data_IF_650775986767
#
_entry.id   IF_650775986767
#
_cell.length_a   1.000
_cell.length_b   1.000
_cell.length_c   1.000
_cell.angle_alpha   90.00
_cell.angle_beta   90.00
_cell.angle_gamma   90.00
#
_symmetry.space_group_name_H-M   'P 1'
#
loop_
_entity.id
_entity.type
_entity.pdbx_description
1 polymer ?
#
# COMPACT_ATOMS: atom_id res chain seq x y z
N UNK A 1 -47.72 -29.15 31.88
CA UNK A 1 -47.12 -27.77 31.45
C UNK A 1 -46.28 -27.43 32.80
N UNK A 2 -45.13 -28.25 33.06
CA UNK A 2 -44.15 -28.17 33.87
C UNK A 2 -42.65 -28.53 34.13
N UNK A 3 -42.47 -29.05 32.40
CA UNK A 3 -41.12 -29.14 32.00
C UNK A 3 -40.37 -27.81 31.88
N UNK A 4 -40.42 -26.98 30.57
CA UNK A 4 -40.07 -26.26 30.50
C UNK A 4 -39.91 -24.80 31.64
N UNK A 5 -40.55 -25.14 32.16
CA UNK A 5 -39.90 -23.50 33.44
C UNK A 5 -39.07 -23.74 34.50
N UNK A 6 -38.61 -25.10 34.33
CA UNK A 6 -37.61 -25.25 35.65
C UNK A 6 -35.97 -24.73 34.42
N UNK A 7 -36.11 -25.45 33.06
CA UNK A 7 -34.57 -25.04 32.38
C UNK A 7 -34.26 -23.57 32.31
N UNK A 8 -35.62 -22.52 31.64
CA UNK A 8 -34.95 -21.31 31.32
C UNK A 8 -34.42 -21.00 32.52
N UNK A 9 -34.91 -20.72 34.19
CA UNK A 9 -34.29 -20.29 35.06
C UNK A 9 -33.14 -20.45 35.42
N UNK A 10 -32.52 -21.81 35.18
CA UNK A 10 -31.58 -22.14 35.08
C UNK A 10 -30.69 -21.33 34.20
N UNK A 11 -30.69 -21.27 32.45
CA UNK A 11 -29.81 -20.63 31.70
C UNK A 11 -30.46 -18.96 32.11
N UNK A 12 -31.07 -18.55 33.14
CA UNK A 12 -30.77 -16.88 33.29
C UNK A 12 -30.48 -17.00 34.23
N UNK A 13 -29.86 -17.82 35.09
CA UNK A 13 -28.92 -17.85 36.62
C UNK A 13 -27.21 -17.93 35.90
N UNK A 14 -27.04 -18.82 34.68
CA UNK A 14 -26.17 -18.74 33.96
C UNK A 14 -25.43 -17.67 33.53
N UNK A 15 -26.19 -17.06 32.65
CA UNK A 15 -26.20 -15.98 31.99
C UNK A 15 -25.98 -14.87 32.82
N UNK A 16 -27.07 -14.69 34.04
CA UNK A 16 -26.60 -13.29 34.72
C UNK A 16 -25.50 -14.00 35.46
N UNK A 17 -24.50 -14.85 36.02
CA UNK A 17 -22.97 -15.33 36.82
C UNK A 17 -21.98 -14.76 35.71
N UNK A 18 -22.21 -15.12 34.57
CA UNK A 18 -21.46 -14.79 33.09
C UNK A 18 -21.09 -13.54 32.90
N UNK A 19 -22.20 -12.70 33.29
CA UNK A 19 -22.49 -11.50 33.49
C UNK A 19 -21.62 -10.36 34.51
N UNK A 20 -22.28 -10.92 35.46
CA UNK A 20 -21.54 -10.39 36.86
C UNK A 20 -19.94 -10.82 37.13
N UNK A 21 -19.33 -12.23 36.19
CA UNK A 21 -18.45 -12.82 35.93
C UNK A 21 -17.61 -11.61 34.95
N UNK A 22 -17.78 -11.65 34.18
CA UNK A 22 -16.86 -10.80 32.45
C UNK A 22 -17.00 -8.92 32.94
N UNK A 23 -18.78 -8.41 33.77
CA UNK A 23 -18.71 -7.26 33.71
C UNK A 23 -19.01 -6.67 35.12
N UNK A 24 -18.66 -7.63 36.02
CA UNK A 24 -18.47 -7.13 37.60
C UNK A 24 -17.33 -6.12 37.87
N UNK A 25 -18.07 -5.13 38.76
CA UNK A 25 -16.79 -4.43 39.12
C UNK A 25 -14.97 -4.49 39.44
N UNK A 26 -15.01 -5.61 39.42
CA UNK A 26 -13.56 -6.44 39.82
C UNK A 26 -13.31 -6.25 38.14
N UNK A 27 -13.70 -6.84 37.05
CA UNK A 27 -13.44 -7.36 35.99
C UNK A 27 -13.18 -5.90 35.14
N UNK A 28 -13.71 -4.97 35.72
CA UNK A 28 -13.60 -3.38 34.64
C UNK A 28 -12.42 -2.66 35.38
N UNK A 29 -11.69 -3.29 37.27
CA UNK A 29 -10.68 -3.10 37.78
C UNK A 29 -9.61 -3.51 37.08
N UNK A 30 -9.11 -5.09 36.33
CA UNK A 30 -8.53 -5.32 36.11
C UNK A 30 -7.85 -4.63 34.84
N UNK A 31 -9.40 -4.85 33.72
CA UNK A 31 -9.37 -4.13 32.49
C UNK A 31 -8.25 -3.03 32.73
N UNK A 32 -8.46 -1.55 33.56
CA UNK A 32 -8.11 -0.43 33.65
C UNK A 32 -6.87 -0.64 34.19
N UNK A 33 -6.37 -1.26 34.64
CA UNK A 33 -4.78 -1.89 35.53
C UNK A 33 -4.20 -1.97 34.15
N UNK A 34 -4.58 -3.26 33.49
CA UNK A 34 -4.10 -3.51 31.76
C UNK A 34 -3.64 -2.46 31.01
N UNK A 35 -5.02 -1.86 30.95
CA UNK A 35 -4.79 -0.72 29.99
C UNK A 35 -3.29 0.66 30.53
N UNK A 36 -3.48 0.95 31.76
CA UNK A 36 -2.78 1.82 32.16
C UNK A 36 -1.28 0.80 32.48
N UNK A 37 -0.93 0.02 32.28
CA UNK A 37 0.85 -0.60 32.53
C UNK A 37 0.51 -0.61 30.79
N UNK A 38 0.11 -0.99 30.00
CA UNK A 38 -0.03 -0.80 28.51
C UNK A 38 0.67 0.18 27.90
N UNK A 39 -0.31 1.38 28.48
CA UNK A 39 0.24 2.72 28.11
C UNK A 39 1.08 3.13 28.52
N UNK A 40 1.58 3.23 29.86
CA UNK A 40 3.04 3.32 30.69
C UNK A 40 3.81 2.93 29.89
N UNK A 41 4.10 1.48 29.56
CA UNK A 41 5.32 1.48 29.03
C UNK A 41 5.23 1.37 27.68
N UNK A 42 4.98 1.89 26.74
CA UNK A 42 4.77 2.55 25.60
C UNK A 42 5.14 3.77 25.25
N UNK A 43 5.36 4.53 26.06
CA UNK A 43 5.50 5.86 26.26
C UNK A 43 7.13 6.27 26.45
N UNK A 44 7.51 5.21 27.41
CA UNK A 44 9.10 5.34 27.38
C UNK A 44 9.88 4.56 26.31
N UNK A 45 9.16 4.00 25.57
CA UNK A 45 10.00 3.21 24.60
C UNK A 45 9.81 3.99 23.29
N UNK A 46 8.77 5.07 23.27
CA UNK A 46 8.72 5.58 21.88
C UNK A 46 9.88 6.82 21.70
N UNK A 47 10.22 6.91 22.83
CA UNK A 47 10.37 8.63 22.87
C UNK A 47 12.16 8.36 22.61
N UNK A 48 12.99 7.10 22.99
CA UNK A 48 14.46 6.63 22.68
C UNK A 48 14.91 6.20 21.45
N UNK A 49 13.73 5.81 20.35
CA UNK A 49 13.60 5.57 19.25
C UNK A 49 13.83 6.06 17.89
N UNK A 50 13.50 7.44 18.20
CA UNK A 50 13.21 8.26 16.88
C UNK A 50 13.99 8.85 16.59
N UNK A 51 15.39 8.78 16.76
CA UNK A 51 16.51 8.96 16.20
C UNK A 51 17.33 8.90 15.73
N UNK A 52 17.58 7.50 16.08
CA UNK A 52 19.03 6.05 15.40
C UNK A 52 18.06 5.05 14.64
N UNK A 53 17.15 5.20 13.57
CA UNK A 53 17.06 4.46 13.07
C UNK A 53 16.47 4.90 11.53
N UNK A 54 16.76 5.68 11.06
CA UNK A 54 16.79 6.22 9.90
C UNK A 54 18.33 5.95 8.76
N UNK A 55 19.11 4.55 9.30
CA UNK A 55 20.27 4.09 8.68
C UNK A 55 19.59 2.40 8.45
N UNK A 56 19.55 2.06 7.16
CA UNK A 56 19.37 0.87 6.53
C UNK A 56 18.45 0.37 5.85
N UNK A 57 17.80 1.80 4.80
CA UNK A 57 17.40 1.47 3.82
C UNK A 57 18.61 1.00 2.30
N UNK A 58 18.36 -0.52 1.61
CA UNK A 58 19.40 -0.60 0.80
C UNK A 58 18.97 0.51 -0.39
N UNK A 59 19.55 1.48 -0.43
CA UNK A 59 19.68 2.18 -1.31
C UNK A 59 19.71 2.02 -2.81
N UNK A 60 18.67 2.10 -3.22
CA UNK A 60 18.43 1.84 -4.98
C UNK A 60 19.89 2.55 -5.31
N UNK A 61 20.78 1.70 -6.11
CA UNK A 61 22.20 2.03 -6.97
C UNK A 61 21.28 2.83 -7.76
N UNK A 62 21.81 4.61 -7.08
CA UNK A 62 21.43 5.37 -8.38
C UNK A 62 22.65 5.31 -9.32
N UNK A 63 22.21 5.36 -10.79
CA UNK A 63 22.90 4.87 -11.32
C UNK A 63 23.38 6.66 -11.60
N UNK A 64 24.37 6.53 -10.63
CA UNK A 64 25.19 8.26 -10.94
C UNK A 64 25.28 8.64 -11.97
N UNK A 65 25.50 9.50 -12.62
CA UNK A 65 25.93 10.35 -13.49
C UNK A 65 27.60 10.26 -13.37
N UNK A 66 28.24 9.62 -12.90
CA UNK A 66 29.60 9.20 -12.52
C UNK A 66 30.24 7.92 -12.39
N UNK A 67 29.96 6.95 -13.37
CA UNK A 67 30.22 5.26 -13.25
C UNK A 67 31.41 6.28 -14.71
N UNK A 68 32.47 5.80 -14.35
CA UNK A 68 33.36 6.13 -15.36
C UNK A 68 33.85 4.77 -16.58
N UNK A 69 33.13 3.76 -16.35
CA UNK A 69 33.01 2.34 -17.03
C UNK A 69 32.12 2.69 -18.04
N UNK A 70 30.86 3.94 -18.38
CA UNK A 70 29.74 4.23 -19.53
C UNK A 70 31.00 4.66 -20.88
N UNK A 71 31.82 3.96 -20.95
CA UNK A 71 32.18 4.35 -22.25
C UNK A 71 31.51 3.91 -23.52
N UNK A 72 31.13 5.02 -24.23
CA UNK A 72 29.92 4.85 -24.90
C UNK A 72 30.63 3.76 -26.16
N UNK A 73 29.22 2.76 -26.61
CA UNK A 73 29.35 1.57 -27.09
C UNK A 73 29.27 0.15 -26.43
N UNK A 74 29.01 0.03 -25.23
CA UNK A 74 29.17 -1.29 -24.32
C UNK A 74 27.60 -1.62 -24.29
N UNK A 75 27.04 -1.88 -25.49
CA UNK A 75 25.11 -2.74 -25.02
C UNK A 75 25.27 -2.96 -23.88
N UNK A 76 24.11 -2.57 -23.14
CA UNK A 76 23.61 -2.83 -21.98
C UNK A 76 23.02 -4.55 -22.28
N UNK A 77 23.32 -5.85 -21.37
CA UNK A 77 23.06 -6.77 -22.43
C UNK A 77 21.54 -6.65 -22.10
N UNK A 78 20.65 -7.41 -23.54
CA UNK A 78 19.15 -7.09 -23.86
C UNK A 78 18.04 -7.71 -23.25
N UNK A 79 18.69 -8.54 -22.57
CA UNK A 79 18.35 -9.43 -21.36
C UNK A 79 18.87 -9.36 -19.90
N UNK A 80 17.93 -8.53 -18.84
CA UNK A 80 18.64 -8.88 -17.21
C UNK A 80 18.40 -10.08 -16.52
N UNK A 81 17.68 -10.83 -16.85
CA UNK A 81 16.94 -11.94 -16.31
C UNK A 81 16.99 -12.98 -17.40
N UNK A 82 17.95 -14.32 -17.37
CA UNK A 82 17.42 -15.53 -18.29
C UNK A 82 17.02 -16.47 -17.82
N UNK A 83 16.25 -17.06 -18.47
CA UNK A 83 15.48 -17.79 -17.97
C UNK A 83 16.05 -19.32 -18.42
N UNK A 84 16.21 -20.35 -17.31
CA UNK A 84 16.52 -21.75 -17.11
C UNK A 84 16.07 -22.64 -18.22
N UNK A 85 16.40 -23.30 -18.32
CA UNK A 85 15.41 -24.73 -19.50
C UNK A 85 15.32 -25.38 -18.43
N UNK A 86 13.83 -25.88 -19.03
CA UNK A 86 13.05 -26.70 -18.28
C UNK A 86 11.98 -25.84 -17.27
N UNK A 87 12.25 -24.49 -17.09
CA UNK A 87 10.91 -23.59 -16.46
C UNK A 87 9.73 -24.16 -16.45
N UNK A 88 9.08 -24.50 -15.37
CA UNK A 88 7.04 -24.75 -15.56
C UNK A 88 6.71 -23.73 -16.27
N UNK A 89 5.65 -23.64 -17.30
CA UNK A 89 4.45 -22.92 -17.77
C UNK A 89 4.11 -22.07 -16.28
N UNK A 90 4.24 -21.04 -16.20
CA UNK A 90 2.94 -20.48 -15.16
C UNK A 90 2.12 -20.38 -15.35
N UNK A 91 1.09 -21.08 -14.66
CA UNK A 91 -0.56 -21.18 -14.57
C UNK A 91 -0.77 -19.91 -13.36
N UNK A 92 -1.72 -19.26 -13.51
CA UNK A 92 -2.62 -17.86 -12.90
C UNK A 92 -4.16 -18.09 -12.95
N UNK A 93 -4.87 -17.74 -11.59
CA UNK A 93 -6.22 -17.69 -11.89
C UNK A 93 -6.24 -16.02 -11.44
N UNK A 94 -5.51 -15.30 -11.70
CA UNK A 94 -5.22 -13.91 -11.69
C UNK A 94 -5.78 -13.34 -13.17
N UNK A 95 -6.50 -12.32 -13.15
CA UNK A 95 -7.22 -11.69 -14.10
C UNK A 95 -6.16 -11.42 -15.38
N UNK A 96 -5.42 -10.56 -15.23
CA UNK A 96 -4.20 -9.91 -15.45
C UNK A 96 -3.21 -9.98 -15.14
N UNK A 97 -1.65 -10.35 -15.51
CA UNK A 97 -0.51 -10.71 -14.69
C UNK A 97 0.79 -10.14 -15.56
N UNK A 98 1.08 -9.28 -14.74
CA UNK A 98 2.69 -8.97 -15.87
C UNK A 98 4.21 -9.29 -14.34
N UNK A 99 4.72 -9.81 -14.80
CA UNK A 99 6.24 -9.45 -14.64
C UNK A 99 7.41 -8.40 -15.14
N UNK A 100 7.99 -7.99 -14.14
CA UNK A 100 9.14 -7.07 -15.52
C UNK A 100 9.87 -6.77 -14.50
N UNK A 101 11.06 -5.86 -15.31
CA UNK A 101 12.01 -5.28 -14.78
C UNK A 101 11.45 -3.65 -14.27
N UNK A 102 11.91 -3.03 -13.02
CA UNK A 102 12.03 -2.19 -12.78
C UNK A 102 12.61 -1.06 -13.48
N UNK A 103 13.74 -1.01 -13.89
CA UNK A 103 14.22 -0.02 -14.43
C UNK A 103 14.78 -0.25 -16.18
N UNK A 104 14.49 -1.52 -16.42
CA UNK A 104 14.44 -1.61 -17.86
C UNK A 104 13.14 -1.30 -18.53
N UNK A 105 12.94 -1.96 -19.83
CA UNK A 105 11.33 -2.50 -20.61
C UNK A 105 11.25 -4.15 -20.47
N UNK A 106 12.02 -4.39 -19.90
CA UNK A 106 12.24 -6.17 -20.10
C UNK A 106 11.15 -6.65 -19.48
N UNK A 107 9.96 -7.72 -20.04
CA UNK A 107 8.84 -8.53 -18.96
C UNK A 107 9.03 -10.20 -19.68
N UNK A 108 8.90 -10.60 -18.38
CA UNK A 108 9.37 -12.32 -18.20
C UNK A 108 8.04 -12.89 -18.30
N UNK A 109 7.17 -12.32 -18.10
CA UNK A 109 5.81 -13.29 -18.02
C UNK A 109 4.56 -11.82 -18.49
N UNK A 110 4.01 -12.13 -19.18
CA UNK A 110 2.31 -11.48 -19.50
C UNK A 110 1.28 -12.16 -19.40
N UNK A 111 0.05 -12.03 -19.45
CA UNK A 111 -1.15 -12.41 -18.91
C UNK A 111 -2.14 -11.63 -19.01
N UNK A 112 -3.17 -11.30 -20.19
CA UNK A 112 -3.99 -10.00 -20.49
C UNK A 112 -3.00 -8.46 -19.68
N UNK A 113 -1.83 -8.36 -20.51
CA UNK A 113 -1.09 -7.46 -19.51
C UNK A 113 -1.33 -6.16 -20.05
N UNK A 114 -2.38 -5.81 -21.36
CA UNK A 114 -2.58 -4.71 -22.38
C UNK A 114 -4.22 -4.53 -22.02
N UNK A 115 -5.33 -5.47 -21.49
CA UNK A 115 -6.57 -5.59 -21.05
C UNK A 115 -6.89 -4.73 -19.96
N UNK A 116 -7.68 -3.43 -20.02
CA UNK A 116 -8.17 -2.71 -18.80
C UNK A 116 -8.54 -3.58 -17.74
N UNK A 117 -8.18 -2.96 -16.55
CA UNK A 117 -9.28 -3.42 -15.43
C UNK A 117 -9.45 -2.41 -14.30
N UNK A 118 -10.42 -2.57 -13.25
CA UNK A 118 -10.19 -1.90 -12.45
C UNK A 118 -9.10 -1.71 -11.39
N UNK A 119 -8.62 -0.65 -11.12
CA UNK A 119 -7.29 -0.78 -10.55
C UNK A 119 -7.64 -0.53 -8.80
N UNK A 120 -8.89 0.09 -8.61
CA UNK A 120 -9.26 0.16 -7.08
C UNK A 120 -7.80 0.87 -6.51
N UNK A 121 -7.49 0.76 -5.01
CA UNK A 121 -6.59 1.98 -4.47
C UNK A 121 -5.00 1.78 -4.97
N UNK A 122 -4.85 0.77 -6.17
CA UNK A 122 -3.66 1.24 -6.72
C UNK A 122 -3.80 2.44 -7.22
N UNK A 123 -4.75 3.41 -7.43
CA UNK A 123 -4.85 4.56 -8.07
C UNK A 123 -3.81 5.70 -7.22
N UNK A 124 -3.59 4.91 -5.37
CA UNK A 124 -3.35 6.30 -4.62
C UNK A 124 -1.66 6.00 -4.78
N UNK A 125 -0.86 5.72 -5.66
CA UNK A 125 0.12 5.59 -6.12
C UNK A 125 0.46 6.85 -7.22
N UNK A 126 -0.63 7.02 -8.08
CA UNK A 126 -0.31 8.42 -8.60
C UNK A 126 -0.96 9.47 -7.82
N UNK A 127 -1.85 9.42 -7.32
CA UNK A 127 -1.86 10.38 -5.87
C UNK A 127 -0.85 11.11 -5.16
N UNK A 128 -0.22 10.05 -4.51
CA UNK A 128 0.55 10.10 -3.67
C UNK A 128 2.13 11.04 -4.70
N UNK A 129 2.34 10.60 -5.98
CA UNK A 129 3.36 11.21 -6.83
C UNK A 129 2.53 12.37 -7.34
N UNK A 130 1.81 12.39 -7.48
CA UNK A 130 0.84 14.35 -7.48
C UNK A 130 1.03 15.21 -6.69
N UNK A 131 0.72 14.38 -5.19
CA UNK A 131 1.08 15.07 -4.11
C UNK A 131 2.37 15.40 -3.86
N UNK A 132 3.15 14.72 -3.90
CA UNK A 132 4.86 14.91 -3.98
C UNK A 132 4.94 16.10 -4.94
N UNK A 133 4.50 16.27 -6.11
CA UNK A 133 4.76 17.01 -6.95
C UNK A 133 4.39 18.53 -6.31
N UNK A 134 3.41 18.62 -6.20
CA UNK A 134 1.91 19.97 -5.65
C UNK A 134 2.28 20.20 -4.79
N UNK A 135 2.23 19.55 -4.02
CA UNK A 135 1.99 19.73 -2.17
C UNK A 135 3.14 19.61 -1.36
N UNK A 136 3.63 20.76 -1.00
CA UNK A 136 4.87 21.17 0.18
C UNK A 136 3.72 20.23 1.31
N UNK A 137 5.04 19.08 1.50
CA UNK A 137 5.20 17.74 3.10
C UNK A 137 4.92 18.60 4.09
N UNK A 138 5.70 19.49 4.74
CA UNK A 138 4.91 19.96 5.81
C UNK A 138 3.64 20.92 5.96
N UNK A 139 3.00 21.23 5.15
CA UNK A 139 1.51 22.04 4.78
C UNK A 139 0.92 21.53 5.92
N UNK A 140 -0.13 22.14 6.20
CA UNK A 140 -1.47 21.69 7.33
C UNK A 140 -2.91 21.25 6.21
N UNK A 141 -3.29 20.21 6.39
CA UNK A 141 -4.54 20.26 5.71
C UNK A 141 -5.54 19.88 7.06
N UNK A 142 -6.72 20.96 6.79
CA UNK A 142 -7.88 20.55 7.59
C UNK A 142 -9.24 19.75 6.80
N UNK A 143 -9.35 18.90 7.26
CA UNK A 143 -10.36 17.75 6.99
C UNK A 143 -12.18 18.54 6.64
N UNK A 144 -12.23 18.40 5.79
CA UNK A 144 -13.99 19.02 5.54
C UNK A 144 -14.29 17.86 5.59
N UNK A 145 -15.93 18.13 5.65
CA UNK A 145 -17.23 16.92 6.00
C UNK A 145 -16.75 16.16 4.48
N UNK A 146 -16.06 16.44 3.24
CA UNK A 146 -16.36 16.22 1.68
C UNK A 146 -15.26 15.13 1.43
N UNK A 147 -14.05 15.47 2.30
CA UNK A 147 -12.71 14.31 2.51
C UNK A 147 -12.97 13.34 2.83
N UNK A 148 -13.83 13.00 3.96
CA UNK A 148 -14.74 11.88 4.84
C UNK A 148 -15.01 10.37 4.47
N UNK A 149 -14.15 9.93 4.25
CA UNK A 149 -14.90 8.13 3.64
C UNK A 149 -15.61 7.87 4.57
N UNK A 150 -17.48 7.89 4.19
CA UNK A 150 -18.07 7.05 5.17
C UNK A 150 -17.84 5.86 5.98
N UNK A 151 -16.60 4.94 5.86
CA UNK A 151 -16.50 3.70 6.57
C UNK A 151 -14.61 4.37 7.07
N UNK A 152 -14.86 5.10 7.51
CA UNK A 152 -14.14 6.22 7.87
C UNK A 152 -13.80 6.88 8.83
N UNK A 153 -15.30 7.23 8.91
CA UNK A 153 -16.00 8.55 9.74
C UNK A 153 -15.91 8.45 11.47
N UNK A 154 -15.99 7.07 12.07
CA UNK A 154 -15.14 6.80 13.45
C UNK A 154 -13.77 7.41 13.82
N UNK A 155 -12.68 7.42 12.64
CA UNK A 155 -11.47 7.36 12.73
C UNK A 155 -11.03 8.87 12.39
N UNK A 156 -11.59 9.33 11.32
CA UNK A 156 -11.29 11.09 10.75
C UNK A 156 -12.90 12.00 10.78
N UNK A 157 -12.15 12.67 11.55
CA UNK A 157 -13.41 14.16 11.83
C UNK A 157 -13.42 15.26 11.17
N UNK A 158 -14.49 15.87 10.85
CA UNK A 158 -14.15 17.57 10.29
C UNK A 158 -13.37 18.50 11.16
N UNK A 159 -12.83 18.86 10.41
CA UNK A 159 -11.76 20.13 11.22
C UNK A 159 -10.54 19.41 12.17
N UNK A 160 -10.36 18.15 11.72
CA UNK A 160 -9.18 17.83 12.24
C UNK A 160 -8.48 18.05 11.35
N UNK A 161 -6.78 18.65 11.62
CA UNK A 161 -5.83 18.94 11.36
C UNK A 161 -4.70 17.96 10.94
N UNK A 162 -4.03 17.52 10.09
CA UNK A 162 -3.12 16.96 9.89
C UNK A 162 -1.87 17.11 8.83
N UNK A 163 -0.59 16.56 8.75
CA UNK A 163 0.35 17.41 7.81
C UNK A 163 0.30 16.68 6.57
N UNK A 164 0.38 17.31 5.06
CA UNK A 164 0.15 16.39 3.82
C UNK A 164 1.21 15.16 4.32
N UNK A 165 2.31 15.40 4.84
CA UNK A 165 3.32 14.18 5.05
C UNK A 165 2.72 13.32 5.81
N UNK A 166 1.74 13.53 6.45
CA UNK A 166 0.89 12.20 7.62
C UNK A 166 0.17 11.53 6.64
N UNK A 167 -0.67 12.39 5.85
CA UNK A 167 -1.82 12.00 4.84
C UNK A 167 -1.27 11.18 4.04
N UNK A 168 -0.32 11.67 3.08
CA UNK A 168 0.71 10.73 2.12
C UNK A 168 0.70 9.46 2.86
N UNK A 169 1.77 9.52 4.10
CA UNK A 169 1.93 8.30 4.74
C UNK A 169 0.97 7.24 4.89
N UNK A 170 -0.62 7.90 5.61
CA UNK A 170 -1.59 6.74 5.84
C UNK A 170 -2.35 6.36 4.92
N UNK A 171 -2.31 7.33 3.87
CA UNK A 171 -2.73 7.08 2.34
C UNK A 171 -1.75 5.55 1.92
N UNK A 172 -0.87 5.79 1.46
CA UNK A 172 0.11 4.99 1.04
C UNK A 172 0.46 3.49 1.78
N UNK A 173 0.42 3.82 3.16
CA UNK A 173 0.70 2.16 4.30
C UNK A 173 -0.76 1.07 4.28
N UNK A 174 -1.61 2.67 4.82
CA UNK A 174 -3.09 1.99 5.27
C UNK A 174 -3.87 2.12 4.53
N UNK A 175 -3.78 2.82 3.14
CA UNK A 175 -5.01 2.69 1.95
C UNK A 175 -6.49 3.36 2.38
N UNK A 176 -6.04 4.99 3.48
CA UNK A 176 -6.93 5.36 3.74
C UNK A 176 -7.72 6.38 2.67
N UNK A 177 -8.90 6.69 2.44
CA UNK A 177 -9.58 6.90 1.18
C UNK A 177 -9.94 8.45 1.59
N UNK A 178 -9.86 9.00 2.99
CA UNK A 178 -9.80 10.02 3.52
C UNK A 178 -8.71 11.13 3.28
N UNK A 179 -7.78 10.25 3.64
CA UNK A 179 -6.19 10.82 3.34
C UNK A 179 -6.37 11.30 1.68
N UNK A 180 -6.59 10.03 0.66
CA UNK A 180 -6.57 10.46 -0.30
C UNK A 180 -7.79 11.83 -0.94
N UNK A 181 -8.65 11.61 -0.24
CA UNK A 181 -9.48 12.74 -0.56
C UNK A 181 -9.06 14.47 -0.40
N UNK A 182 -8.66 14.01 0.88
CA UNK A 182 -7.56 15.57 1.44
C UNK A 182 -6.98 15.81 1.12
N UNK A 183 -5.56 15.04 0.17
CA UNK A 183 -5.00 15.81 -0.30
C UNK A 183 -5.30 16.48 -1.88
N UNK A 184 -6.36 15.60 -2.21
CA UNK A 184 -6.69 16.02 -3.62
C UNK A 184 -7.49 17.73 -3.21
N UNK A 185 -8.44 17.73 -2.19
CA UNK A 185 -9.17 18.61 -2.36
C UNK A 185 -8.31 19.82 -2.03
N UNK A 186 -7.16 19.49 -0.97
CA UNK A 186 -6.50 20.63 -0.46
C UNK A 186 -5.99 21.15 -1.70
N UNK A 187 -5.25 20.67 -2.77
CA UNK A 187 -5.10 21.63 -3.71
C UNK A 187 -5.95 22.06 -5.10
N UNK A 188 -7.21 21.27 -4.78
CA UNK A 188 -8.44 21.92 -5.80
C UNK A 188 -8.62 20.39 -6.87
N UNK A 189 -9.67 19.62 -6.06
CA UNK A 189 -10.03 18.23 -6.67
C UNK A 189 -10.06 18.03 -8.08
N UNK A 190 -11.02 19.21 -9.02
CA UNK A 190 -10.59 18.58 -10.40
C UNK A 190 -9.57 19.10 -10.63
N UNK A 191 -8.54 19.89 -10.17
CA UNK A 191 -7.01 20.09 -10.92
C UNK A 191 -6.21 19.23 -10.61
N UNK A 192 -6.31 18.98 -9.35
CA UNK A 192 -5.68 17.56 -8.68
C UNK A 192 -5.77 16.03 -9.74
N UNK A 193 -7.17 15.97 -10.32
CA UNK A 193 -7.29 14.94 -11.51
C UNK A 193 -7.07 14.67 -12.77
N UNK A 194 -6.61 15.91 -13.17
CA UNK A 194 -6.01 16.92 -14.43
C UNK A 194 -4.64 16.55 -14.30
N UNK A 195 -4.06 16.32 -13.25
CA UNK A 195 -2.72 16.42 -13.04
C UNK A 195 -2.44 14.74 -12.79
N UNK A 196 -2.94 13.98 -12.36
CA UNK A 196 -3.19 13.00 -12.65
C UNK A 196 -2.75 11.95 -13.63
N UNK A 197 -3.98 12.34 -14.47
CA UNK A 197 -4.54 11.59 -15.99
C UNK A 197 -3.37 12.88 -16.81
N UNK A 198 -2.78 13.70 -16.56
CA UNK A 198 -1.74 14.18 -17.35
C UNK A 198 -0.25 13.42 -17.61
N UNK A 199 0.11 13.28 -15.60
CA UNK A 199 0.97 12.38 -15.51
C UNK A 199 0.89 10.85 -16.16
N UNK A 200 -0.30 10.86 -16.33
CA UNK A 200 -0.54 9.28 -16.76
C UNK A 200 0.05 9.49 -18.25
N UNK A 201 -0.40 10.24 -19.28
CA UNK A 201 -0.24 10.54 -20.78
C UNK A 201 1.27 10.90 -20.67
N UNK A 202 1.95 11.95 -19.81
CA UNK A 202 3.53 11.84 -19.95
C UNK A 202 3.94 10.80 -19.93
N UNK A 203 3.80 9.63 -19.10
CA UNK A 203 4.37 8.11 -18.96
C UNK A 203 3.88 7.53 -20.11
N UNK A 204 2.91 7.95 -20.83
CA UNK A 204 2.56 7.30 -21.51
C UNK A 204 1.71 5.49 -21.27
N UNK A 205 0.95 6.14 -20.59
CA UNK A 205 -0.42 5.62 -19.58
C UNK A 205 -0.91 5.42 -20.91
N UNK A 206 -1.28 4.98 -22.22
CA UNK A 206 -2.73 5.29 -22.37
C UNK A 206 -3.74 4.84 -22.21
N UNK A 207 -3.51 3.76 -21.58
CA UNK A 207 -4.80 2.74 -21.16
C UNK A 207 -5.06 3.10 -20.29
N UNK A 208 -4.52 4.07 -19.21
CA UNK A 208 -5.19 4.42 -17.77
C UNK A 208 -6.32 5.55 -17.78
N UNK A 209 -7.43 5.74 -16.66
CA UNK A 209 -7.74 6.91 -16.64
C UNK A 209 -7.94 7.03 -14.92
N UNK A 210 -7.74 7.91 -14.44
CA UNK A 210 -8.16 8.76 -12.97
C UNK A 210 -9.01 9.35 -12.87
N UNK A 211 -10.39 8.81 -11.96
CA UNK A 211 -11.46 9.62 -11.72
C UNK A 211 -11.89 9.85 -10.46
N UNK A 212 -11.24 9.40 -9.64
CA UNK A 212 -10.78 9.54 -8.37
C UNK A 212 -9.84 9.41 -7.62
N UNK A 213 -9.24 10.26 -6.67
CA UNK A 213 -8.13 10.03 -5.87
C UNK A 213 -7.88 8.66 -4.90
N UNK A 214 -8.49 8.54 -4.14
CA UNK A 214 -8.57 7.21 -3.92
C UNK A 214 -8.96 5.83 -4.21
N UNK A 215 -9.54 5.45 -5.30
CA UNK A 215 -9.67 4.64 -6.30
C UNK A 215 -10.70 3.67 -5.76
N UNK A 216 -11.62 4.20 -5.26
CA UNK A 216 -13.07 3.84 -4.79
C UNK A 216 -14.25 3.37 -6.42
N UNK A 217 -13.99 4.75 -7.66
CA UNK A 217 -14.70 4.51 -8.53
C UNK A 217 -13.70 3.56 -9.67
N UNK A 218 -15.22 2.96 -9.93
CA UNK A 218 -14.84 1.91 -11.46
C UNK A 218 -14.19 2.92 -12.56
N UNK A 219 -13.93 3.83 -12.96
CA UNK A 219 -13.72 4.75 -13.85
C UNK A 219 -12.16 4.60 -13.70
N UNK A 220 -11.72 4.15 -12.32
CA UNK A 220 -10.08 4.16 -12.00
C UNK A 220 -9.68 3.12 -12.87
N UNK A 221 -9.26 2.69 -14.01
CA UNK A 221 -8.78 1.74 -14.76
C UNK A 221 -7.63 2.39 -15.29
N UNK A 222 -6.83 1.05 -15.46
CA UNK A 222 -5.36 0.80 -16.02
C UNK A 222 -5.33 -0.34 -16.76
N UNK A 223 -3.65 -0.72 -17.29
CA UNK A 223 -3.81 -2.55 -17.75
C UNK A 223 -2.21 -3.04 -17.13
N UNK A 224 -1.94 -4.08 -16.47
CA UNK A 224 -0.47 -4.30 -15.95
C UNK A 224 0.74 -3.62 -16.87
N UNK A 225 0.53 -3.48 -18.17
CA UNK A 225 1.58 -2.57 -18.56
C UNK A 225 1.84 -0.98 -18.03
N UNK A 226 0.66 -0.84 -18.55
CA UNK A 226 0.80 0.83 -17.84
C UNK A 226 1.02 0.90 -15.96
N UNK A 227 1.05 0.34 -15.51
CA UNK A 227 0.71 -0.10 -13.86
C UNK A 227 2.52 -0.16 -13.81
N UNK A 228 3.21 -1.16 -14.98
CA UNK A 228 4.89 -0.82 -14.99
C UNK A 228 5.38 0.48 -15.36
N UNK A 229 4.98 0.96 -16.08
CA UNK A 229 5.40 2.39 -16.70
C UNK A 229 5.24 2.96 -15.55
N UNK A 230 4.31 3.09 -14.28
CA UNK A 230 3.56 3.62 -13.54
C UNK A 230 4.51 3.54 -12.49
N UNK A 231 5.22 2.33 -12.15
CA UNK A 231 6.27 1.89 -11.23
C UNK A 231 7.65 2.78 -11.47
N UNK A 232 7.94 2.77 -12.91
CA UNK A 232 9.36 2.53 -13.25
C UNK A 232 9.14 4.41 -13.52
N UNK A 233 8.18 5.41 -13.45
CA UNK A 233 8.04 6.58 -13.38
C UNK A 233 8.08 7.26 -11.75
N UNK A 234 7.32 6.33 -11.21
CA UNK A 234 7.65 6.76 -9.08
C UNK A 234 9.15 6.27 -9.09
N UNK A 235 9.75 5.69 -9.53
CA UNK A 235 10.84 5.70 -9.57
C UNK A 235 12.26 6.29 -9.65
N UNK A 236 11.99 6.77 -11.22
CA UNK A 236 12.64 7.82 -11.64
C UNK A 236 12.47 9.22 -10.80
N UNK A 237 11.00 9.55 -10.72
CA UNK A 237 10.66 10.72 -9.84
C UNK A 237 10.24 11.15 -8.43
N UNK A 238 9.88 9.85 -8.20
CA UNK A 238 9.56 10.16 -6.47
C UNK A 238 9.92 8.47 -5.63
N UNK A 239 11.09 8.28 -5.79
CA UNK A 239 11.25 6.82 -5.26
C UNK A 239 10.95 6.79 -3.70
N UNK A 240 10.67 7.75 -3.28
CA UNK A 240 10.82 7.81 -1.17
C UNK A 240 8.86 6.59 -1.37
N UNK A 241 8.05 7.26 -2.22
CA UNK A 241 6.78 6.54 -2.35
C UNK A 241 7.41 4.95 -2.11
N UNK A 242 8.51 4.24 -2.67
CA UNK A 242 8.72 3.34 -2.54
C UNK A 242 8.94 2.82 -0.51
N UNK A 243 9.79 3.55 -0.24
CA UNK A 243 10.64 3.84 0.90
C UNK A 243 9.01 4.13 2.13
N UNK A 244 7.85 4.34 1.58
CA UNK A 244 6.95 4.53 2.14
C UNK A 244 5.89 3.33 2.74
N UNK A 245 5.72 2.55 1.40
CA UNK A 245 4.93 1.61 1.24
C UNK A 245 5.36 0.18 1.87
N UNK A 246 6.98 0.42 1.93
CA UNK A 246 7.61 -0.77 2.81
C UNK A 246 7.23 -0.79 4.06
N UNK A 247 6.41 0.23 4.84
CA UNK A 247 6.68 -0.17 6.28
C UNK A 247 5.36 -0.93 6.09
N UNK A 248 5.60 -1.40 7.55
CA UNK A 248 4.71 -2.37 8.18
C UNK A 248 3.38 -1.63 9.39
N UNK A 249 3.67 -0.30 9.43
CA UNK A 249 3.13 0.78 10.12
C UNK A 249 3.47 1.93 10.01
N UNK A 250 2.26 3.22 10.03
CA UNK A 250 2.37 4.72 10.19
C UNK A 250 1.58 4.79 11.53
N UNK A 251 2.31 5.51 12.22
CA UNK A 251 1.91 6.72 13.19
C UNK A 251 1.67 7.66 12.88
N UNK A 252 0.26 8.90 12.85
CA UNK A 252 0.07 9.89 12.56
C UNK A 252 -0.56 10.69 13.66
N UNK A 253 -0.37 11.84 13.58
CA UNK A 253 -0.70 13.29 14.41
C UNK A 253 -1.66 13.61 14.53
N UNK A 254 -2.74 13.82 15.19
CA UNK A 254 -3.66 14.88 14.62
C UNK A 254 -3.49 16.58 15.64
N UNK A 255 -3.15 17.41 14.84
CA UNK A 255 -2.56 18.54 15.38
C UNK A 255 -2.97 19.63 16.04
N UNK A 256 -4.86 19.51 16.40
CA UNK A 256 -5.35 20.47 17.11
C UNK A 256 -5.23 19.62 18.43
N UNK A 257 -5.48 18.21 18.57
CA UNK A 257 -5.39 17.86 20.12
C UNK A 257 -4.19 16.74 20.42
N UNK A 258 -3.31 17.22 19.60
CA UNK A 258 -1.85 16.30 19.78
C UNK A 258 -2.42 14.76 19.75
N UNK A 259 -3.34 14.19 19.53
CA UNK A 259 -3.72 12.69 19.60
C UNK A 259 -2.99 12.04 18.60
N UNK A 260 -2.49 10.60 18.96
CA UNK A 260 -1.88 10.39 18.16
C UNK A 260 -2.57 8.86 17.53
N UNK A 261 -2.29 8.15 16.45
CA UNK A 261 -3.38 7.16 15.84
C UNK A 261 -2.53 6.30 14.73
N UNK A 262 -2.36 5.03 15.21
CA UNK A 262 -1.50 3.93 14.51
C UNK A 262 -2.37 3.32 13.58
N UNK A 263 -1.94 2.84 12.30
CA UNK A 263 -2.01 2.22 11.27
C UNK A 263 -1.06 1.05 10.73
N UNK A 264 -1.57 -0.49 10.71
CA UNK A 264 -1.17 -1.18 10.15
C UNK A 264 -1.10 -0.99 8.63
N UNK A 265 -0.03 -1.21 7.76
CA UNK A 265 0.14 -1.67 6.40
C UNK A 265 -1.07 -2.56 5.87
N UNK A 266 -1.93 -2.30 4.99
CA UNK A 266 -2.51 -3.41 4.12
C UNK A 266 -2.08 -4.38 3.43
N UNK A 267 -0.08 -4.42 3.28
CA UNK A 267 0.59 -5.34 2.29
C UNK A 267 0.98 -6.16 2.85
N UNK A 268 0.84 -7.44 3.05
CA UNK A 268 1.41 -8.49 3.73
C UNK A 268 2.89 -8.90 3.82
N UNK A 269 3.39 -8.53 3.11
CA UNK A 269 5.03 -8.48 2.35
C UNK A 269 5.70 -7.31 2.71
N UNK A 270 5.09 -6.00 3.77
CA UNK A 270 6.05 -5.31 3.92
C UNK A 270 7.03 -5.72 5.27
N UNK A 271 6.20 -6.51 5.65
CA UNK A 271 7.54 -7.03 6.69
C UNK A 271 9.01 -8.12 6.15
N UNK A 272 8.65 -8.29 4.70
CA UNK A 272 9.76 -9.15 3.95
C UNK A 272 11.02 -8.97 3.88
N UNK A 273 12.24 -8.50 4.43
CA UNK A 273 13.45 -8.53 3.37
C UNK A 273 13.86 -8.36 2.33
N UNK A 274 13.13 -8.92 0.89
CA UNK A 274 13.27 -8.84 -0.28
C UNK A 274 12.02 -7.61 -0.80
N UNK A 275 11.31 -7.10 -0.19
CA UNK A 275 9.99 -6.50 -0.12
C UNK A 275 10.65 -4.93 -0.70
N UNK A 276 10.36 -4.42 -1.38
CA UNK A 276 11.19 -2.95 -1.64
C UNK A 276 10.20 -2.32 -2.06
N UNK A 277 8.70 -1.92 -1.88
CA UNK A 277 7.40 -1.70 -2.19
C UNK A 277 6.26 -1.83 -3.12
N UNK A 278 5.34 -1.26 -2.78
CA UNK A 278 3.96 -1.85 -3.16
C UNK A 278 2.79 -1.44 -3.08
N UNK A 279 1.55 -1.34 -3.45
CA UNK A 279 0.22 -1.13 -3.39
C UNK A 279 -0.75 -2.15 -3.11
N UNK A 280 -1.37 -2.22 -2.61
CA UNK A 280 -2.70 -3.27 -2.52
C UNK A 280 -4.12 -2.48 -3.44
N UNK A 281 -5.06 -3.28 -3.74
CA UNK A 281 -6.32 -2.50 -4.26
C UNK A 281 -7.01 -3.44 -4.04
N UNK A 282 -8.56 -3.22 -3.68
CA UNK A 282 -9.88 -4.18 -3.79
C UNK A 282 -11.15 -3.46 -3.66
N UNK A 283 -11.58 -3.53 -4.22
CA UNK A 283 -13.27 -3.29 -4.71
C UNK A 283 -14.27 -3.94 -5.38
N UNK A 284 -15.04 -4.50 -4.79
CA UNK A 284 -15.88 -5.56 -5.54
C UNK A 284 -15.75 -6.04 -7.02
N UNK A 285 -15.74 -4.76 -7.99
CA UNK A 285 -15.60 -4.90 -9.31
C UNK A 285 -14.47 -5.43 -9.92
N UNK A 286 -13.32 -5.22 -9.03
CA UNK A 286 -12.27 -5.25 -9.57
C UNK A 286 -11.35 -6.74 -8.51
N UNK A 287 -11.95 -7.27 -7.99
CA UNK A 287 -11.18 -7.89 -6.85
C UNK A 287 -9.69 -7.72 -6.16
N UNK A 288 -9.11 -8.42 -6.16
CA UNK A 288 -7.98 -8.32 -5.18
C UNK A 288 -6.48 -7.74 -6.31
N UNK A 289 -6.67 -6.56 -6.48
CA UNK A 289 -5.21 -6.21 -6.89
C UNK A 289 -4.04 -5.85 -6.26
N UNK A 290 -3.16 -6.23 -6.77
CA UNK A 290 -1.73 -5.81 -6.06
C UNK A 290 -0.54 -5.34 -7.56
N UNK A 291 0.30 -4.72 -6.82
CA UNK A 291 1.43 -4.26 -7.45
C UNK A 291 2.36 -4.25 -5.78
N UNK A 292 3.64 -5.39 -6.30
CA UNK A 292 4.23 -5.42 -5.62
C UNK A 292 5.93 -5.28 -6.20
N UNK A 293 6.94 -5.01 -5.83
CA UNK A 293 8.40 -4.79 -6.18
C UNK A 293 9.28 -5.61 -5.25
N UNK A 294 10.32 -6.52 -5.86
CA UNK A 294 11.25 -7.24 -5.34
C UNK A 294 12.32 -7.05 -5.87
N UNK A 295 13.81 -7.26 -4.40
CA UNK A 295 14.70 -7.42 -4.35
C UNK A 295 15.25 -8.75 -4.77
N UNK A 296 15.65 -8.83 -5.97
CA UNK A 296 15.90 -10.25 -6.50
C UNK A 296 17.39 -10.30 -7.17
N UNK A 297 18.75 -11.21 -6.95
CA UNK A 297 19.91 -10.71 -7.19
C UNK A 297 20.48 -9.29 -7.61
N UNK A 298 19.86 -8.52 -6.28
CA UNK A 298 20.52 -6.95 -6.99
C UNK A 298 19.99 -6.33 -7.77
N UNK A 299 18.19 -6.81 -8.53
CA UNK A 299 17.79 -6.40 -9.27
C UNK A 299 16.39 -6.22 -8.99
N UNK A 300 15.52 -5.18 -9.17
CA UNK A 300 14.11 -5.09 -8.60
C UNK A 300 13.35 -5.57 -9.91
N UNK A 301 12.60 -6.58 -9.35
CA UNK A 301 11.28 -7.00 -10.26
C UNK A 301 9.91 -6.59 -9.79
N UNK A 302 9.41 -6.04 -10.68
CA UNK A 302 7.46 -5.37 -10.38
C UNK A 302 7.11 -6.88 -10.88
N UNK A 303 5.81 -7.85 -9.85
CA UNK A 303 4.93 -8.14 -10.00
C UNK A 303 3.32 -7.28 -9.89
N UNK A 304 3.00 -7.57 -10.82
CA UNK A 304 1.69 -6.94 -10.97
C UNK A 304 0.33 -8.70 -11.28
N UNK A 305 -0.47 -8.07 -10.01
CA UNK A 305 -1.35 -9.04 -10.11
C UNK A 305 -2.93 -8.04 -10.37
N UNK A 306 -3.66 -8.28 -10.96
CA UNK A 306 -5.05 -7.77 -10.59
C UNK A 306 -6.13 -9.00 -10.96
N UNK A 307 -7.40 -8.47 -10.71
CA UNK A 307 -8.55 -9.27 -10.36
C UNK A 307 -8.39 -11.00 -9.87
N UNK A 308 -7.56 -10.85 -8.86
CA UNK A 308 -7.09 -12.43 -7.80
C UNK A 308 -8.11 -12.46 -6.77
N UNK A 309 -8.39 -13.63 -6.38
CA UNK A 309 -9.18 -13.78 -5.47
C UNK A 309 -8.51 -14.25 -3.70
N UNK A 310 -7.37 -14.25 -4.57
CA UNK A 310 -6.33 -14.54 -3.49
C UNK A 310 -5.23 -13.82 -3.83
N UNK A 311 -4.69 -12.71 -4.08
CA UNK A 311 -4.08 -11.89 -4.67
C UNK A 311 -2.35 -11.82 -4.10
N UNK A 312 -2.69 -12.20 -2.91
CA UNK A 312 -0.92 -12.42 -2.21
C UNK A 312 -0.65 -13.93 -2.43
N UNK A 313 -1.18 -14.96 -2.25
CA UNK A 313 -1.06 -16.44 -2.61
C UNK A 313 -0.43 -16.05 -3.86
N UNK A 314 -1.67 -15.84 -5.24
CA UNK A 314 -1.25 -15.27 -6.54
C UNK A 314 0.30 -14.89 -6.65
N UNK A 315 0.79 -13.82 -5.82
CA UNK A 315 2.03 -13.12 -6.34
C UNK A 315 3.06 -14.14 -5.66
N UNK A 316 2.71 -14.19 -4.84
CA UNK A 316 3.80 -15.69 -3.91
C UNK A 316 4.23 -16.46 -5.06
N UNK A 317 3.31 -17.20 -5.48
CA UNK A 317 3.34 -17.97 -6.45
C UNK A 317 3.76 -17.53 -7.70
N UNK A 318 4.24 -16.50 -8.33
CA UNK A 318 4.54 -15.71 -9.55
C UNK A 318 5.74 -15.89 -9.06
N UNK A 319 6.29 -15.13 -7.63
CA UNK A 319 7.42 -14.56 -7.33
C UNK A 319 8.63 -16.38 -7.28
N UNK A 320 7.71 -16.92 -6.79
CA UNK A 320 8.58 -18.35 -6.26
C UNK A 320 9.25 -19.63 -7.55
N UNK A 321 7.70 -18.57 -8.67
CA UNK A 321 8.14 -19.23 -10.16
C UNK A 321 9.46 -18.47 -10.96
N UNK A 322 9.15 -16.91 -10.85
CA UNK A 322 10.40 -16.51 -11.53
C UNK A 322 11.81 -16.48 -10.60
N UNK A 323 12.00 -16.71 -9.35
CA UNK A 323 13.25 -17.02 -8.93
C UNK A 323 13.67 -18.08 -8.59
N UNK A 324 13.01 -19.12 -9.07
CA UNK A 324 13.29 -20.67 -9.40
C UNK A 324 13.49 -20.73 -10.89
N UNK A 325 13.00 -20.08 -12.24
CA UNK A 325 12.73 -20.12 -13.18
C UNK A 325 13.68 -19.29 -14.38
N UNK A 326 14.77 -18.14 -13.18
CA UNK A 326 15.35 -17.11 -14.01
C UNK A 326 16.73 -16.58 -13.28
N UNK A 327 17.26 -16.60 -13.38
CA UNK A 327 18.96 -16.07 -12.93
C UNK A 327 19.45 -14.81 -14.01
N UNK A 328 20.17 -14.03 -12.80
CA UNK A 328 21.21 -12.90 -13.65
C UNK A 328 21.80 -13.09 -14.74
N UNK A 329 21.58 -12.55 -15.82
CA UNK A 329 22.87 -12.53 -16.69
C UNK A 329 23.82 -11.71 -16.15
N UNK A 330 24.86 -12.66 -16.48
CA UNK A 330 26.83 -11.85 -16.41
C UNK A 330 26.86 -10.95 -16.66
#
# INVERSE_FOLDING_TARGET
MSFLSKYNLQILVVLAVVVILVFGPRGLAEKKQMANIESASIDEAILSDSEEKMIGGAAIPQVGASDPALKSGQYLPTKIFTEIQGNPILETEASNVLIGDLLSSEKYFEKNANKRWPIASLTKLMTGRVALDKLNTADTVTLKKEDIDSNESEIFLEGQKYTVKDLLRVMLISSRNTAANALANYFGREAFLDEMNKKATDWGMSDSYFGDPSGLSVSNQSTASDLLKLAQGITKESPDIWKITENTKVIIRELNSGKTMSFNSTNQFAARKDFFGGKTGYIPASDGNLLSIFLYQKRTIVIIVLGSQDRFGETEKIYNWFTNGYRASN
#
